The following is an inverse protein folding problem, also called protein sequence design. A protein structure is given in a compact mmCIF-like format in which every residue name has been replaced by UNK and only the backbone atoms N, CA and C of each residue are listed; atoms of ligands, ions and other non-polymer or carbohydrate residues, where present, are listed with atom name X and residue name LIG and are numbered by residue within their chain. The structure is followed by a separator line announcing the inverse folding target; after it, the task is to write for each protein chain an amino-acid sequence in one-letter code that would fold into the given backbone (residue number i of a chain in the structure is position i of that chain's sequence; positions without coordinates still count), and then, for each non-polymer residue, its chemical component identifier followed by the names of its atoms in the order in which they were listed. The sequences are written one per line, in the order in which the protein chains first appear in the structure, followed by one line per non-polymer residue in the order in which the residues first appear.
data_IF_006273123543
#
_entry.id   IF_006273123543
#
_cell.length_a   1.000
_cell.length_b   1.000
_cell.length_c   1.000
_cell.angle_alpha   90.00
_cell.angle_beta   90.00
_cell.angle_gamma   90.00
#
_symmetry.space_group_name_H-M   'P 1'
#
loop_
_entity.id
_entity.type
_entity.pdbx_description
1 polymer ?
#
# COMPACT_ATOMS: atom_id res chain seq x y z
N UNK A 1 16.91 27.56 -20.77
CA UNK A 1 15.52 26.65 -20.79
C UNK A 1 16.21 25.46 -19.84
N UNK A 2 15.41 26.25 -18.45
CA UNK A 2 15.97 24.97 -17.22
C UNK A 2 15.07 23.49 -17.63
N UNK A 3 15.77 22.99 -17.67
CA UNK A 3 15.52 21.02 -17.81
C UNK A 3 14.56 21.06 -16.68
N UNK A 4 13.32 21.16 -17.00
CA UNK A 4 12.72 20.65 -15.65
C UNK A 4 12.25 19.06 -15.36
N UNK A 5 13.18 19.15 -13.85
CA UNK A 5 13.27 17.78 -13.51
C UNK A 5 11.62 17.13 -13.25
N UNK A 6 12.04 15.85 -14.12
CA UNK A 6 10.55 14.96 -14.13
C UNK A 6 10.54 13.88 -13.83
N UNK A 7 9.51 12.86 -13.33
CA UNK A 7 9.53 11.93 -12.40
C UNK A 7 8.27 11.04 -12.97
N UNK A 8 9.00 9.60 -13.81
CA UNK A 8 7.55 8.50 -14.05
C UNK A 8 6.61 8.23 -12.21
N UNK A 9 5.50 8.37 -12.79
CA UNK A 9 4.70 7.96 -11.30
C UNK A 9 3.37 7.39 -11.87
N UNK A 10 2.79 7.04 -11.10
CA UNK A 10 1.05 6.65 -11.44
C UNK A 10 -0.08 7.66 -10.58
N UNK A 11 -0.39 8.10 -11.47
CA UNK A 11 -1.22 9.03 -10.86
C UNK A 11 -3.02 8.50 -10.77
N UNK A 12 -3.01 8.27 -9.25
CA UNK A 12 -4.44 7.65 -8.71
C UNK A 12 -5.92 8.54 -9.14
N UNK A 13 -5.53 9.59 -9.36
CA UNK A 13 -6.46 10.96 -10.14
C UNK A 13 -6.85 10.53 -11.75
N UNK A 14 -5.90 10.59 -12.34
CA UNK A 14 -5.86 10.60 -13.70
C UNK A 14 -6.13 8.97 -14.18
N UNK A 15 -5.40 7.98 -13.32
CA UNK A 15 -5.28 6.84 -13.62
C UNK A 15 -4.61 6.34 -14.30
N UNK A 16 -3.65 6.95 -14.78
CA UNK A 16 -2.42 6.33 -15.51
C UNK A 16 -0.89 6.29 -15.18
N UNK A 17 -0.15 6.12 -16.12
CA UNK A 17 1.52 6.69 -15.55
C UNK A 17 1.60 7.56 -16.75
N UNK A 18 2.64 8.47 -15.93
CA UNK A 18 2.18 10.14 -16.37
C UNK A 18 3.57 10.82 -16.01
N UNK A 19 4.02 11.98 -16.12
CA UNK A 19 4.69 11.93 -15.64
C UNK A 19 4.88 13.62 -14.62
N UNK A 20 5.50 13.38 -13.73
CA UNK A 20 5.10 14.27 -12.34
C UNK A 20 6.20 15.55 -12.65
N UNK A 21 6.56 16.87 -12.55
CA UNK A 21 7.43 17.98 -12.97
C UNK A 21 7.26 18.28 -11.66
N UNK A 22 8.83 17.70 -10.88
CA UNK A 22 9.56 18.97 -9.71
C UNK A 22 9.73 20.38 -9.90
N UNK A 23 8.75 20.72 -9.09
CA UNK A 23 8.59 22.03 -8.74
C UNK A 23 9.10 22.76 -7.41
N UNK A 24 9.52 21.79 -6.68
CA UNK A 24 9.96 22.35 -5.59
C UNK A 24 11.39 21.23 -4.84
N UNK A 25 12.47 21.95 -4.20
CA UNK A 25 13.44 20.89 -3.91
C UNK A 25 14.08 21.29 -2.40
N UNK A 26 13.95 20.35 -1.36
CA UNK A 26 14.54 20.90 -0.20
C UNK A 26 15.74 19.93 0.17
N UNK A 27 16.77 20.23 0.58
CA UNK A 27 18.06 19.47 1.01
C UNK A 27 18.30 19.50 2.64
N UNK A 28 18.07 18.55 2.93
CA UNK A 28 18.81 18.25 4.45
C UNK A 28 20.61 17.53 4.25
N UNK A 29 21.26 17.64 5.12
CA UNK A 29 22.48 17.54 5.05
C UNK A 29 23.23 17.15 6.80
N UNK A 30 24.01 16.28 7.12
CA UNK A 30 24.24 15.84 8.21
C UNK A 30 25.74 15.55 7.67
N UNK A 31 26.81 15.72 8.76
CA UNK A 31 28.33 15.42 9.23
C UNK A 31 28.12 13.97 9.40
N UNK A 32 28.44 12.55 9.16
CA UNK A 32 28.57 11.53 9.40
C UNK A 32 29.15 11.62 10.81
N UNK A 33 30.50 12.23 10.76
CA UNK A 33 31.66 12.07 11.54
C UNK A 33 32.11 13.80 12.06
N UNK A 34 31.06 14.51 13.51
CA UNK A 34 31.09 16.00 13.64
C UNK A 34 32.28 16.36 13.76
N UNK A 35 33.35 15.35 14.53
CA UNK A 35 34.95 15.94 14.74
C UNK A 35 35.73 15.60 13.10
N UNK A 36 35.64 15.14 12.21
CA UNK A 36 36.29 14.90 10.86
C UNK A 36 36.23 16.26 10.01
N UNK A 37 37.25 16.27 9.01
CA UNK A 37 37.31 17.29 8.16
C UNK A 37 36.58 17.00 7.45
N UNK A 38 35.36 17.96 7.59
CA UNK A 38 34.29 18.28 6.72
C UNK A 38 34.26 18.59 5.25
N UNK A 39 36.01 18.51 4.25
CA UNK A 39 36.22 18.22 3.46
C UNK A 39 36.25 16.80 3.12
N UNK A 40 36.77 15.94 3.88
CA UNK A 40 37.00 14.13 3.85
C UNK A 40 35.78 13.36 4.24
N UNK A 41 34.79 13.80 4.84
CA UNK A 41 34.24 13.15 5.82
C UNK A 41 32.70 12.85 4.98
N UNK A 42 32.28 12.07 5.18
CA UNK A 42 31.23 11.31 4.44
C UNK A 42 29.84 12.31 5.27
N UNK A 43 28.94 12.64 4.39
CA UNK A 43 27.47 12.95 5.01
C UNK A 43 26.15 11.90 4.97
N UNK A 44 25.17 12.43 5.92
CA UNK A 44 23.93 11.95 5.70
C UNK A 44 23.59 12.94 4.83
N UNK A 45 23.11 12.44 3.14
CA UNK A 45 22.23 13.62 2.59
C UNK A 45 20.76 13.15 2.77
N UNK A 46 20.10 14.27 3.05
CA UNK A 46 18.36 13.39 2.67
C UNK A 46 17.44 15.12 1.63
N UNK A 47 17.33 14.44 0.41
CA UNK A 47 16.65 15.21 -0.65
C UNK A 47 15.55 15.01 -0.35
N UNK A 48 14.18 16.31 -0.21
CA UNK A 48 12.58 16.40 -0.36
C UNK A 48 12.36 16.96 -1.84
N UNK A 49 11.45 16.06 -2.27
CA UNK A 49 11.09 16.81 -3.74
C UNK A 49 9.59 16.68 -4.12
N UNK A 50 8.98 17.96 -3.90
CA UNK A 50 7.55 18.25 -4.40
C UNK A 50 7.34 18.21 -5.75
N UNK A 51 6.78 17.39 -6.44
CA UNK A 51 5.85 17.54 -7.43
C UNK A 51 4.84 17.09 -7.97
N UNK A 52 4.81 17.58 -8.87
CA UNK A 52 2.83 17.91 -9.53
C UNK A 52 2.68 17.21 -11.45
N UNK A 53 1.53 16.49 -10.82
CA UNK A 53 1.23 15.70 -12.08
C UNK A 53 0.90 16.72 -13.14
N UNK A 54 1.90 16.19 -14.02
CA UNK A 54 1.42 16.94 -15.53
C UNK A 54 0.18 17.28 -16.19
N UNK A 55 -0.90 16.02 -15.81
CA UNK A 55 -2.09 16.10 -16.61
C UNK A 55 -2.89 16.47 -15.12
N UNK A 56 -3.26 16.08 -14.26
CA UNK A 56 -3.98 17.21 -12.98
C UNK A 56 -3.52 17.39 -12.30
N UNK A 57 -2.22 17.76 -12.00
CA UNK A 57 -1.44 18.69 -11.00
C UNK A 57 -1.69 18.48 -9.40
N UNK A 58 -2.58 17.37 -9.27
CA UNK A 58 -2.12 16.33 -7.78
C UNK A 58 -0.58 15.90 -7.70
N UNK A 59 -0.40 16.54 -6.30
CA UNK A 59 1.01 16.67 -5.83
C UNK A 59 1.52 15.32 -5.11
N UNK A 60 2.81 15.06 -5.70
CA UNK A 60 3.45 14.06 -5.00
C UNK A 60 5.06 14.09 -3.62
N UNK A 61 5.38 13.65 -2.82
CA UNK A 61 6.38 14.06 -2.60
C UNK A 61 7.11 13.17 -2.53
N UNK A 62 8.24 13.42 -2.42
CA UNK A 62 9.26 12.34 -2.76
C UNK A 62 10.61 12.52 -2.09
N UNK A 63 10.94 11.36 -1.33
CA UNK A 63 12.45 11.46 -0.08
C UNK A 63 13.78 10.57 -0.81
N UNK A 64 14.23 11.03 -1.18
CA UNK A 64 16.12 10.60 -1.12
C UNK A 64 16.95 10.28 -0.03
N UNK A 65 17.07 9.09 -0.03
CA UNK A 65 19.06 9.37 0.80
C UNK A 65 20.07 9.21 0.30
N UNK A 66 21.02 9.74 0.67
CA UNK A 66 22.43 9.44 -0.45
C UNK A 66 23.47 9.18 1.01
N UNK A 67 24.55 9.08 0.63
CA UNK A 67 25.79 9.04 1.45
C UNK A 67 27.01 10.03 0.19
N UNK A 68 27.05 11.12 0.74
CA UNK A 68 27.94 12.14 -0.31
C UNK A 68 29.14 12.27 0.58
N UNK A 69 30.38 12.24 0.06
CA UNK A 69 31.65 12.71 0.21
C UNK A 69 31.63 13.26 -0.39
N UNK A 70 32.22 15.08 -0.48
CA UNK A 70 32.22 15.85 -1.45
C UNK A 70 33.41 15.89 -2.14
N UNK A 71 33.07 16.11 -3.38
CA UNK A 71 33.93 15.67 -4.47
C UNK A 71 34.60 14.50 -4.75
N UNK A 72 34.42 13.48 -4.24
CA UNK A 72 34.83 11.83 -4.29
C UNK A 72 33.44 11.42 -5.05
N UNK A 73 32.59 11.01 -4.09
CA UNK A 73 31.16 10.31 -4.32
C UNK A 73 30.01 10.62 -3.79
N UNK A 74 28.94 10.10 -4.54
CA UNK A 74 27.55 10.67 -3.82
C UNK A 74 26.93 8.70 -4.42
N UNK A 75 26.23 8.50 -3.27
CA UNK A 75 26.01 6.93 -3.27
C UNK A 75 24.18 7.13 -2.85
N UNK A 76 23.44 6.54 -3.68
CA UNK A 76 21.72 6.35 -3.12
C UNK A 76 22.35 5.39 -1.83
N UNK A 77 21.04 5.95 -1.07
CA UNK A 77 20.95 4.55 0.12
C UNK A 77 19.59 3.91 0.37
N UNK A 78 18.04 5.18 -0.95
CA UNK A 78 17.20 4.64 -0.73
C UNK A 78 16.37 5.48 -1.34
N UNK A 79 15.08 5.49 -1.75
CA UNK A 79 13.83 6.31 -2.38
C UNK A 79 12.91 6.02 -1.80
N UNK A 80 11.89 7.05 -1.57
CA UNK A 80 10.64 6.61 -0.85
C UNK A 80 9.31 7.77 -1.63
N UNK A 81 8.48 7.24 -1.75
CA UNK A 81 7.31 8.20 -2.19
C UNK A 81 6.74 8.68 -0.74
N UNK A 82 6.42 9.81 -0.62
CA UNK A 82 5.97 9.99 0.96
C UNK A 82 4.68 10.55 0.71
N UNK A 83 3.86 11.01 -0.44
CA UNK A 83 2.92 11.60 -0.83
C UNK A 83 2.41 11.46 -1.92
N UNK A 84 1.14 11.17 -2.48
CA UNK A 84 0.42 11.04 -1.77
C UNK A 84 0.69 9.40 -1.10
N UNK A 85 0.57 8.90 0.18
CA UNK A 85 0.85 8.08 0.95
C UNK A 85 0.13 7.02 0.12
N UNK A 86 0.89 5.84 -0.45
CA UNK A 86 0.26 4.95 -1.00
C UNK A 86 -0.49 3.69 0.37
N UNK A 87 -1.51 4.35 0.03
CA UNK A 87 -2.69 3.50 1.05
C UNK A 87 -1.71 2.24 1.57
N UNK A 88 -1.47 2.80 2.94
CA UNK A 88 -0.67 1.79 3.83
C UNK A 88 -1.66 0.39 4.19
N UNK A 89 -1.13 -0.73 3.11
CA UNK A 89 -1.83 -1.79 3.52
C UNK A 89 -0.95 -1.70 4.36
N UNK A 90 -2.02 -2.68 5.43
CA UNK A 90 -1.45 -2.47 7.00
C UNK A 90 -0.52 -2.97 7.05
N UNK A 91 1.04 -2.79 6.75
CA UNK A 91 1.68 -3.56 6.35
C UNK A 91 2.23 -4.45 7.67
N UNK A 92 2.22 -3.96 9.17
CA UNK A 92 2.32 -4.61 9.96
C UNK A 92 1.52 -5.83 10.91
N UNK A 93 2.06 -6.78 10.49
CA UNK A 93 0.65 -7.93 11.17
C UNK A 93 -0.26 -8.67 10.00
N UNK A 94 0.17 -8.52 8.74
CA UNK A 94 -0.68 -9.15 7.95
C UNK A 94 0.55 -10.33 7.19
N UNK A 95 -0.23 -11.52 7.25
CA UNK A 95 0.70 -12.53 6.37
C UNK A 95 1.34 -12.42 4.61
N UNK A 96 2.41 -12.98 4.58
CA UNK A 96 2.86 -12.83 3.18
C UNK A 96 2.28 -13.09 2.04
N UNK A 97 1.37 -14.62 2.44
CA UNK A 97 0.15 -15.39 1.47
C UNK A 97 -1.06 -13.82 1.06
N UNK A 98 -1.33 -13.39 2.27
CA UNK A 98 -2.65 -12.44 2.02
C UNK A 98 -1.99 -11.11 1.19
N UNK A 99 -1.23 -10.35 1.75
CA UNK A 99 -0.34 -9.49 1.18
C UNK A 99 0.00 -9.53 -0.26
N UNK A 100 1.13 -10.72 -0.63
CA UNK A 100 0.67 -10.56 -2.25
C UNK A 100 -0.42 -11.01 -3.02
N UNK A 101 -1.72 -11.92 -2.36
CA UNK A 101 -2.57 -11.24 -3.39
C UNK A 101 -3.62 -10.25 -3.56
N UNK A 102 -3.27 -9.35 -2.32
CA UNK A 102 -3.81 -7.58 -2.20
C UNK A 102 -2.70 -7.20 -3.39
N UNK A 103 -1.42 -7.69 -3.32
CA UNK A 103 -0.06 -6.49 -4.02
C UNK A 103 -0.76 -6.67 -5.99
N UNK A 104 -0.98 -8.24 -5.86
CA UNK A 104 -1.50 -8.52 -7.18
C UNK A 104 -2.97 -7.77 -7.46
N UNK A 105 -4.13 -7.82 -6.50
CA UNK A 105 -5.18 -7.01 -7.01
C UNK A 105 -5.09 -5.66 -7.13
N UNK A 106 -4.12 -4.88 -6.08
CA UNK A 106 -3.54 -3.71 -6.84
C UNK A 106 -3.12 -3.26 -8.03
N UNK A 107 -2.21 -4.35 -8.30
CA UNK A 107 -1.17 -4.33 -9.61
C UNK A 107 -2.21 -4.38 -10.69
N UNK A 108 -3.47 -5.45 -10.58
CA UNK A 108 -4.44 -5.42 -11.83
C UNK A 108 -5.28 -4.11 -12.12
N UNK A 109 -5.52 -3.52 -10.62
CA UNK A 109 -6.08 -2.14 -10.94
C UNK A 109 -5.45 -1.27 -11.48
N UNK A 110 -4.47 -1.29 -11.19
CA UNK A 110 -3.61 -0.63 -11.82
C UNK A 110 -2.90 -0.24 -13.03
N UNK A 111 -3.23 -1.50 -13.58
CA UNK A 111 -2.97 -1.94 -15.42
C UNK A 111 -4.92 -1.62 -16.00
N UNK A 112 -5.54 -1.40 -15.30
CA UNK A 112 -6.39 -1.37 -15.71
C UNK A 112 -7.86 -2.64 -16.52
N UNK A 113 -7.37 -3.26 -15.42
CA UNK A 113 -7.49 -5.23 -15.10
C UNK A 113 -8.54 -5.07 -13.49
N UNK A 114 -9.98 -4.84 -14.45
CA UNK A 114 -10.98 -4.76 -13.40
C UNK A 114 -11.26 -6.24 -13.02
N UNK A 115 -11.82 -7.32 -13.73
CA UNK A 115 -11.98 -8.30 -13.64
C UNK A 115 -10.77 -9.17 -12.67
N UNK A 116 -9.50 -8.91 -13.58
CA UNK A 116 -8.66 -9.75 -13.04
C UNK A 116 -8.51 -9.16 -11.17
N UNK A 117 -8.23 -8.11 -10.94
CA UNK A 117 -8.41 -7.03 -9.93
C UNK A 117 -9.11 -7.59 -8.67
N UNK A 118 -10.68 -7.78 -8.83
CA UNK A 118 -11.66 -8.57 -8.46
C UNK A 118 -11.61 -9.69 -7.69
N UNK A 119 -10.98 -10.60 -8.93
CA UNK A 119 -10.52 -12.10 -8.50
C UNK A 119 -9.47 -11.87 -7.45
N UNK A 120 -8.47 -10.91 -7.66
CA UNK A 120 -7.81 -11.49 -6.57
C UNK A 120 -7.60 -10.54 -5.16
N UNK A 121 -9.11 -9.79 -4.80
CA UNK A 121 -9.51 -9.24 -3.69
C UNK A 121 -9.90 -10.80 -3.18
N UNK A 122 -11.22 -11.59 -4.51
CA UNK A 122 -11.52 -13.14 -3.51
C UNK A 122 -10.30 -13.94 -2.87
N UNK A 123 -9.24 -13.64 -4.00
CA UNK A 123 -7.90 -14.26 -3.24
C UNK A 123 -7.54 -14.07 -2.11
N UNK A 124 -7.78 -12.45 -1.31
CA UNK A 124 -6.78 -12.00 -0.46
C UNK A 124 -8.11 -12.81 0.91
N UNK A 125 -9.16 -12.39 0.55
CA UNK A 125 -10.60 -13.46 1.36
C UNK A 125 -10.19 -14.86 1.35
N UNK A 126 -9.53 -15.50 0.21
CA UNK A 126 -9.41 -16.90 0.65
C UNK A 126 -8.20 -17.25 1.11
N UNK A 127 -7.06 -16.73 1.26
CA UNK A 127 -5.61 -16.30 2.10
C UNK A 127 -6.24 -15.76 3.67
N UNK A 128 -6.95 -15.16 3.73
CA UNK A 128 -7.28 -14.78 4.94
C UNK A 128 -7.71 -16.01 5.68
N UNK A 129 -8.75 -16.43 5.41
CA UNK A 129 -9.47 -17.33 5.89
C UNK A 129 -8.69 -18.64 6.03
N UNK A 130 -7.80 -19.19 5.14
CA UNK A 130 -6.33 -19.98 5.86
C UNK A 130 -5.78 -19.54 6.47
N UNK A 131 -4.80 -18.59 6.81
CA UNK A 131 -4.09 -17.92 7.62
C UNK A 131 -5.25 -17.97 9.17
N UNK A 132 -6.29 -17.60 9.41
CA UNK A 132 -7.33 -17.67 10.28
C UNK A 132 -7.49 -19.67 10.76
N UNK A 133 -6.95 -20.46 10.03
CA UNK A 133 -7.38 -21.68 10.19
C UNK A 133 -8.41 -22.46 9.34
N UNK A 134 -9.24 -21.34 8.70
CA UNK A 134 -10.36 -22.32 7.88
C UNK A 134 -9.85 -22.25 6.21
N UNK A 135 -9.71 -23.86 6.28
CA UNK A 135 -8.75 -24.28 4.42
C UNK A 135 -10.40 -25.18 4.08
N UNK A 136 -10.65 -25.69 4.80
CA UNK A 136 -11.98 -26.80 3.91
C UNK A 136 -13.34 -26.20 3.86
N UNK A 137 -13.58 -26.33 2.53
CA UNK A 137 -14.96 -26.38 1.98
C UNK A 137 -15.81 -24.82 1.36
N UNK A 138 -16.23 -24.62 0.62
CA UNK A 138 -16.51 -23.47 0.06
C UNK A 138 -16.18 -21.68 0.70
N UNK A 139 -15.66 -21.17 0.60
CA UNK A 139 -15.58 -20.02 1.26
C UNK A 139 -16.47 -19.13 1.55
N UNK A 140 -17.66 -19.18 1.45
CA UNK A 140 -18.66 -19.32 2.11
C UNK A 140 -18.89 -19.74 3.64
N UNK A 141 -18.76 -21.05 3.36
CA UNK A 141 -18.80 -21.61 4.82
C UNK A 141 -18.20 -21.55 5.83
N UNK A 142 -16.23 -21.48 4.99
CA UNK A 142 -14.94 -20.80 5.63
C UNK A 142 -15.15 -19.20 6.65
N UNK A 143 -16.13 -19.03 6.13
CA UNK A 143 -16.18 -17.18 6.49
C UNK A 143 -17.00 -17.31 7.67
N UNK A 144 -18.27 -17.72 7.66
CA UNK A 144 -19.38 -18.42 8.41
C UNK A 144 -18.52 -18.96 9.51
N UNK A 145 -17.58 -20.00 9.32
CA UNK A 145 -16.97 -20.55 10.29
C UNK A 145 -16.26 -19.69 11.09
N UNK A 146 -15.45 -18.95 10.88
CA UNK A 146 -14.38 -17.91 11.31
C UNK A 146 -15.26 -17.19 12.44
N UNK A 147 -16.69 -16.49 11.47
CA UNK A 147 -17.58 -15.89 12.83
C UNK A 147 -18.22 -16.24 13.60
N UNK A 148 -18.31 -17.83 13.51
CA UNK A 148 -18.38 -18.61 14.67
C UNK A 148 -17.65 -19.23 15.57
N UNK A 149 -16.85 -19.24 15.32
CA UNK A 149 -15.44 -19.00 16.64
C UNK A 149 -14.61 -17.28 16.93
N UNK A 150 -15.68 -16.26 16.44
CA UNK A 150 -15.57 -15.00 16.89
C UNK A 150 -14.20 -14.54 16.37
N UNK A 151 -13.66 -14.86 15.33
CA UNK A 151 -12.73 -14.65 14.78
C UNK A 151 -12.76 -13.53 13.55
N UNK A 152 -14.05 -13.19 13.23
CA UNK A 152 -14.39 -11.81 12.45
C UNK A 152 -15.87 -11.70 12.95
N UNK A 153 -16.06 -10.72 12.71
CA UNK A 153 -17.37 -10.10 13.07
C UNK A 153 -18.62 -10.16 12.25
N UNK A 154 -19.93 -10.54 12.89
CA UNK A 154 -21.21 -10.54 11.58
C UNK A 154 -21.46 -9.55 10.97
N UNK A 155 -20.64 -8.08 11.16
CA UNK A 155 -21.11 -7.13 10.27
C UNK A 155 -20.02 -7.20 8.93
N UNK A 156 -18.97 -7.94 9.09
CA UNK A 156 -18.06 -7.86 8.02
C UNK A 156 -18.49 -9.37 6.93
N UNK A 157 -19.00 -10.58 7.75
CA UNK A 157 -19.29 -11.27 6.49
C UNK A 157 -20.32 -10.92 5.68
N UNK A 158 -21.12 -9.72 5.61
CA UNK A 158 -21.84 -9.17 4.72
C UNK A 158 -20.83 -8.24 3.64
N UNK A 159 -19.96 -7.68 3.94
CA UNK A 159 -19.26 -7.28 2.87
C UNK A 159 -18.46 -8.60 2.40
N UNK A 160 -17.68 -9.46 2.91
CA UNK A 160 -17.21 -10.33 2.76
C UNK A 160 -17.61 -11.20 1.84
N UNK A 161 -18.63 -10.67 1.75
CA UNK A 161 -19.77 -12.18 0.90
C UNK A 161 -19.89 -11.74 -0.06
N UNK A 162 -20.09 -10.19 -0.24
CA UNK A 162 -20.47 -9.38 -1.22
C UNK A 162 -19.16 -9.35 -2.15
N UNK A 163 -17.87 -9.43 -1.55
CA UNK A 163 -16.71 -9.41 -2.31
C UNK A 163 -16.29 -10.97 -2.93
N UNK A 164 -17.22 -12.08 -2.05
CA UNK A 164 -16.90 -13.20 -2.68
C UNK A 164 -17.71 -13.82 -3.81
N UNK A 165 -18.74 -13.09 -3.98
CA UNK A 165 -19.97 -13.43 -4.83
C UNK A 165 -19.47 -12.33 -6.58
N UNK A 166 -19.43 -10.95 -6.31
CA UNK A 166 -18.40 -10.19 -7.44
C UNK A 166 -17.23 -10.89 -7.85
N UNK A 167 -16.43 -11.74 -6.86
CA UNK A 167 -15.41 -11.70 -7.51
C UNK A 167 -15.59 -13.70 -7.76
N UNK A 168 -16.55 -14.38 -7.46
CA UNK A 168 -17.51 -15.60 -8.26
C UNK A 168 -17.92 -15.07 -10.31
N UNK A 169 -18.39 -14.36 -9.84
CA UNK A 169 -19.12 -14.10 -10.89
C UNK A 169 -17.75 -13.27 -12.05
N UNK A 170 -17.15 -12.35 -11.55
CA UNK A 170 -15.63 -12.08 -12.56
C UNK A 170 -15.28 -13.29 -13.06
N UNK A 171 -14.81 -14.37 -11.85
CA UNK A 171 -14.09 -15.69 -12.18
C UNK A 171 -14.92 -16.79 -12.87
N UNK A 172 -16.02 -16.75 -12.83
CA UNK A 172 -16.91 -18.02 -13.46
C UNK A 172 -18.13 -17.59 -14.61
N UNK A 173 -19.16 -16.14 -14.52
CA UNK A 173 -19.58 -15.44 -15.22
C UNK A 173 -19.32 -15.29 -16.58
N UNK A 174 -19.77 -15.67 -17.61
CA UNK A 174 -18.99 -15.35 -19.10
C UNK A 174 -19.90 -13.74 -19.00
N UNK A 175 -21.00 -13.54 -19.05
CA UNK A 175 -21.85 -12.49 -19.11
C UNK A 175 -21.55 -11.38 -18.12
N UNK A 176 -20.84 -11.52 -17.10
CA UNK A 176 -20.63 -10.28 -15.94
C UNK A 176 -19.47 -9.61 -16.53
N UNK A 177 -20.51 -8.07 -16.24
CA UNK A 177 -19.27 -6.80 -16.26
C UNK A 177 -18.90 -6.12 -14.81
N UNK A 178 -17.34 -6.55 -15.17
CA UNK A 178 -17.07 -5.45 -13.81
C UNK A 178 -16.49 -4.42 -14.53
N UNK A 179 -17.00 -3.21 -13.75
CA UNK A 179 -16.39 -2.34 -14.06
C UNK A 179 -15.36 -1.50 -12.82
N UNK A 180 -14.93 0.04 -13.02
CA UNK A 180 -13.79 0.48 -12.01
C UNK A 180 -14.07 0.46 -11.36
N UNK A 181 -15.56 1.01 -10.60
CA UNK A 181 -16.33 1.55 -9.53
C UNK A 181 -16.31 0.36 -8.98
N UNK A 182 -16.32 -1.24 -9.51
CA UNK A 182 -16.74 -2.23 -8.93
C UNK A 182 -15.24 -2.89 -7.91
N UNK A 183 -14.14 -2.65 -8.94
CA UNK A 183 -13.15 -3.19 -8.71
C UNK A 183 -12.60 -2.43 -7.84
N UNK A 184 -12.22 -1.04 -7.81
CA UNK A 184 -11.93 -0.07 -6.56
C UNK A 184 -12.38 -0.02 -5.32
N UNK A 185 -14.05 -0.52 -5.20
CA UNK A 185 -14.72 -0.67 -3.85
C UNK A 185 -14.56 -1.88 -3.69
N UNK A 186 -13.97 -2.96 -4.11
CA UNK A 186 -13.61 -4.33 -3.86
C UNK A 186 -12.49 -4.12 -3.54
N UNK A 187 -11.54 -3.29 -3.89
CA UNK A 187 -9.76 -2.94 -3.32
C UNK A 187 -9.87 -2.70 -2.28
N UNK A 188 -11.02 -1.16 -1.69
CA UNK A 188 -10.70 -0.50 -0.44
C UNK A 188 -11.93 -1.44 0.45
N UNK A 189 -12.64 -2.03 0.11
CA UNK A 189 -13.26 -3.24 1.42
C UNK A 189 -12.47 -4.54 1.49
N UNK A 190 -11.43 -5.06 0.67
CA UNK A 190 -10.35 -5.75 1.22
C UNK A 190 -9.45 -5.39 2.11
N UNK A 191 -8.84 -4.02 1.29
CA UNK A 191 -8.03 -3.51 2.80
C UNK A 191 -8.54 -3.54 3.73
N UNK A 192 -10.16 -2.61 4.15
CA UNK A 192 -10.50 -2.33 5.49
C UNK A 192 -10.52 -3.63 6.21
N UNK A 193 -11.04 -4.70 5.38
CA UNK A 193 -10.87 -6.12 6.26
C UNK A 193 -9.99 -6.50 6.77
N UNK A 194 -8.51 -6.72 6.09
CA UNK A 194 -7.12 -6.94 6.53
C UNK A 194 -7.04 -6.08 7.36
N UNK A 195 -7.26 -4.91 7.20
CA UNK A 195 -6.73 -3.99 8.33
C UNK A 195 -7.65 -3.83 10.06
N UNK A 196 -8.90 -4.30 9.64
CA UNK A 196 -9.13 -4.84 10.96
C UNK A 196 -8.69 -6.25 11.51
N UNK A 197 -8.38 -7.49 10.66
CA UNK A 197 -8.45 -8.74 11.28
C UNK A 197 -6.88 -8.71 11.35
N UNK A 198 -5.81 -8.31 10.81
CA UNK A 198 -4.86 -8.42 10.55
C UNK A 198 -3.64 -7.27 11.73
N UNK A 199 -4.20 -5.59 11.96
CA UNK A 199 -3.59 -4.89 12.36
C UNK A 199 -4.53 -4.26 13.33
N UNK A 200 -6.01 -3.67 13.57
CA UNK A 200 -6.00 -3.21 14.30
C UNK A 200 -5.79 -3.42 15.99
N UNK A 201 -5.66 -5.10 15.67
CA UNK A 201 -5.43 -5.93 17.11
C UNK A 201 -4.53 -4.90 17.98
N UNK A 202 -3.47 -5.68 16.72
CA UNK A 202 -1.78 -4.97 17.60
C UNK A 202 -1.82 -3.34 17.75
N UNK A 203 -2.35 -2.77 16.97
CA UNK A 203 -2.17 -1.42 17.28
C UNK A 203 -2.77 -0.99 18.30
N UNK A 204 -4.15 -1.75 18.98
CA UNK A 204 -4.38 -1.10 19.64
C UNK A 204 -4.13 -1.76 21.60
N UNK A 205 -3.06 -3.15 21.56
CA UNK A 205 -2.22 -3.58 22.29
C UNK A 205 -1.20 -2.84 22.06
N UNK A 206 -0.36 -2.50 21.18
CA UNK A 206 0.60 -0.95 21.51
C UNK A 206 0.27 -0.04 22.42
N UNK A 207 -0.92 0.40 21.94
CA UNK A 207 -1.93 1.86 22.31
C UNK A 207 -1.95 1.07 23.65
N UNK A 208 -2.54 0.37 24.35
CA UNK A 208 -2.78 0.29 26.04
C UNK A 208 -1.52 -0.01 26.54
N UNK A 209 -0.35 -0.74 26.10
CA UNK A 209 1.06 -0.90 26.50
C UNK A 209 1.69 0.27 26.62
N UNK A 210 1.22 1.66 25.62
CA UNK A 210 1.67 3.14 26.01
C UNK A 210 1.42 3.64 26.97
N UNK A 211 0.15 3.53 27.36
CA UNK A 211 -1.01 4.20 28.03
C UNK A 211 -0.34 3.36 29.54
N UNK A 212 -0.24 2.45 29.85
CA UNK A 212 0.60 1.60 30.69
C UNK A 212 1.78 1.80 31.62
N UNK A 213 2.41 2.40 30.48
CA UNK A 213 4.10 2.91 31.00
C UNK A 213 4.48 4.85 31.49
N UNK A 214 2.62 5.24 30.83
CA UNK A 214 2.60 6.90 31.06
C UNK A 214 2.00 7.10 32.69
N UNK A 215 1.56 5.98 33.07
CA UNK A 215 1.23 5.58 34.92
C UNK A 215 2.28 5.16 35.92
#
# INVERSE_FOLDING_TARGET
MDDVKKRQVYCKTCNVRTEAQVVATHVKSQLANPGGDPVDSPYYVTVYEFAVCSGCEEPFLFEYDYIEVPGEFSAPQGERMLYPDHDVFPGKGVPETVRRAQQDAVRSYAAGLYEPCVIMCRKCIEAMCHELGETKGSLHKRLLALRDQQKIDSKLIIWLDGLRTIGNDAAHDLDAQIDKSDALDSLHFVEAVLMYVFSLNTRYDEFQSRRARSK
#
